data_IF_260409670694
#
_entry.id   IF_260409670694
#
_cell.length_a   1.000
_cell.length_b   1.000
_cell.length_c   1.000
_cell.angle_alpha   90.00
_cell.angle_beta   90.00
_cell.angle_gamma   90.00
#
_symmetry.space_group_name_H-M   'P 1'
#
loop_
_entity.id
_entity.type
_entity.pdbx_description
1 polymer ?
#
# COMPACT_ATOMS: atom_id res chain seq x y z
N UNK A 1 -1.88 -13.83 6.60
CA UNK A 1 -2.68 -12.84 6.09
C UNK A 1 -2.96 -11.45 5.94
N UNK A 2 -1.54 -10.51 5.76
CA UNK A 2 -1.75 -9.21 6.30
C UNK A 2 -0.40 -8.44 5.07
N UNK A 3 -1.37 -8.00 3.83
CA UNK A 3 -1.01 -7.07 3.13
C UNK A 3 -1.65 -5.93 2.52
N UNK A 4 -1.62 -4.86 3.46
CA UNK A 4 -2.39 -4.02 2.54
C UNK A 4 -1.15 -2.72 2.34
N UNK A 5 -0.66 -3.15 1.31
CA UNK A 5 -0.20 -2.49 -0.14
C UNK A 5 -1.24 -1.06 -0.03
N UNK A 6 -0.83 0.24 0.58
CA UNK A 6 -0.88 1.33 0.10
C UNK A 6 -0.12 1.42 -0.25
N UNK A 7 0.07 2.60 -1.76
CA UNK A 7 0.68 2.66 -2.73
C UNK A 7 1.81 4.31 -1.94
N UNK A 8 2.51 3.71 -0.80
CA UNK A 8 2.87 5.49 -0.20
C UNK A 8 4.49 4.89 -0.08
N UNK A 9 5.28 6.23 -0.53
CA UNK A 9 6.37 6.40 -0.62
C UNK A 9 7.14 6.80 0.41
N UNK A 10 6.07 7.46 1.95
CA UNK A 10 7.19 7.67 2.76
C UNK A 10 6.10 7.38 4.05
N UNK A 11 6.82 7.62 5.24
CA UNK A 11 6.04 7.49 6.54
C UNK A 11 4.80 8.44 6.76
N UNK A 12 5.08 9.97 5.92
CA UNK A 12 4.30 11.18 6.06
C UNK A 12 3.53 11.27 5.20
N UNK A 13 3.60 10.31 4.01
CA UNK A 13 2.55 9.98 3.12
C UNK A 13 1.13 9.09 3.81
N UNK A 14 1.92 8.36 4.40
CA UNK A 14 0.75 7.25 4.87
C UNK A 14 -0.14 8.09 5.84
N UNK A 15 0.20 8.85 6.76
CA UNK A 15 -0.41 9.86 7.66
C UNK A 15 -1.86 10.67 7.06
N UNK A 16 -0.89 11.52 6.06
CA UNK A 16 -1.43 12.41 4.67
C UNK A 16 -2.52 11.30 3.96
N UNK A 17 -2.31 10.23 3.21
CA UNK A 17 -3.30 9.69 2.79
C UNK A 17 -4.29 8.67 3.55
N UNK A 18 -4.04 8.07 4.28
CA UNK A 18 -4.57 6.64 5.03
C UNK A 18 -5.57 7.62 6.66
N UNK A 19 -4.55 8.37 7.19
CA UNK A 19 -4.39 8.54 8.68
C UNK A 19 -3.74 7.78 10.04
N UNK A 20 -2.79 7.27 9.09
CA UNK A 20 -2.33 5.66 9.78
C UNK A 20 -0.80 6.48 10.33
N UNK A 21 -0.58 6.71 11.70
CA UNK A 21 0.59 7.09 12.28
C UNK A 21 1.82 5.83 12.01
N UNK A 22 2.78 6.45 12.17
CA UNK A 22 4.31 5.85 12.09
C UNK A 22 3.90 5.17 13.01
N UNK A 23 3.35 5.22 14.20
CA UNK A 23 3.34 4.27 15.38
C UNK A 23 2.57 2.87 15.46
N UNK A 24 1.38 2.91 14.24
CA UNK A 24 0.52 1.75 14.13
C UNK A 24 1.04 0.65 12.83
N UNK A 25 2.03 0.79 12.11
CA UNK A 25 2.68 0.43 11.69
C UNK A 25 4.61 -0.23 11.84
N UNK A 26 4.62 -1.88 11.50
CA UNK A 26 5.97 -1.94 11.20
C UNK A 26 6.65 -1.69 10.00
N UNK A 27 7.76 -0.75 9.93
CA UNK A 27 8.08 -0.64 8.92
C UNK A 27 9.62 -1.38 8.44
N UNK A 28 8.84 -2.45 7.14
CA UNK A 28 9.66 -3.50 7.01
C UNK A 28 11.29 -2.45 6.14
N UNK A 29 12.15 -3.51 6.62
CA UNK A 29 13.56 -3.54 6.20
C UNK A 29 13.47 -3.32 4.70
N UNK A 30 15.33 -2.38 4.14
CA UNK A 30 14.93 -2.49 2.71
C UNK A 30 14.27 -1.55 2.11
N UNK A 31 14.89 -1.33 0.79
CA UNK A 31 13.84 -0.49 -0.33
C UNK A 31 14.21 -1.59 -1.73
N UNK A 32 12.60 -1.86 -2.35
CA UNK A 32 12.48 -2.40 -3.81
C UNK A 32 12.64 -1.19 -4.69
N UNK A 33 13.73 -1.51 -5.78
CA UNK A 33 13.38 -0.41 -6.78
C UNK A 33 12.64 -0.71 -8.09
N UNK A 34 11.56 -0.83 -8.43
CA UNK A 34 10.94 -1.34 -9.47
C UNK A 34 11.05 -0.04 -10.44
N UNK A 35 11.96 -0.58 -11.65
CA UNK A 35 12.24 0.00 -13.02
C UNK A 35 11.16 0.40 -14.25
N UNK A 36 10.36 1.27 -15.03
CA UNK A 36 9.58 1.24 -15.69
C UNK A 36 10.19 2.21 -16.90
N UNK A 37 9.53 2.16 -18.39
CA UNK A 37 10.37 2.87 -19.08
C UNK A 37 9.97 4.81 -18.37
N UNK A 38 10.88 5.55 -18.34
CA UNK A 38 11.06 6.64 -18.06
C UNK A 38 10.65 6.92 -16.86
N UNK A 39 10.49 6.22 -15.87
CA UNK A 39 10.29 6.42 -14.41
C UNK A 39 10.75 4.94 -12.79
N UNK A 40 11.02 5.80 -11.83
CA UNK A 40 11.49 4.47 -10.98
C UNK A 40 10.66 5.04 -10.09
N UNK A 41 9.98 3.65 -9.39
CA UNK A 41 8.96 4.04 -8.37
C UNK A 41 10.34 2.93 -7.08
N UNK A 42 10.39 3.49 -6.03
CA UNK A 42 11.25 3.16 -4.56
C UNK A 42 9.70 2.48 -3.91
N UNK A 43 9.68 1.30 -3.96
CA UNK A 43 9.22 0.85 -2.81
C UNK A 43 9.38 0.44 -1.55
N UNK A 44 8.76 0.37 -0.34
CA UNK A 44 9.24 -0.39 0.73
C UNK A 44 7.81 -0.53 1.65
N UNK A 45 7.95 -2.38 1.76
CA UNK A 45 7.13 -2.83 2.75
C UNK A 45 6.32 -2.01 4.19
N UNK A 46 5.23 -2.22 4.20
CA UNK A 46 4.40 -1.55 5.96
C UNK A 46 3.60 -3.16 6.03
N UNK A 47 4.04 -3.61 7.07
CA UNK A 47 2.95 -3.92 7.88
C UNK A 47 2.40 -3.87 9.20
N UNK A 48 0.76 -4.08 9.21
CA UNK A 48 -0.14 -3.17 10.35
C UNK A 48 -0.63 -4.76 11.12
N UNK A 49 -0.64 -4.79 12.64
CA UNK A 49 -1.30 -5.91 12.99
C UNK A 49 -2.34 -5.60 13.56
N UNK A 50 -3.22 -5.81 12.26
CA UNK A 50 -4.69 -5.91 12.09
C UNK A 50 -4.91 -6.83 10.84
N UNK A 51 -6.37 -7.43 10.82
CA UNK A 51 -6.44 -8.15 10.01
C UNK A 51 -7.09 -7.32 8.56
N UNK A 52 -6.62 -7.27 7.23
CA UNK A 52 -6.71 -6.75 6.16
C UNK A 52 -8.44 -6.06 6.10
N UNK A 53 -8.98 -6.90 6.49
CA UNK A 53 -10.95 -6.30 6.19
C UNK A 53 -10.76 -4.50 7.31
N UNK A 54 -10.54 -5.17 8.52
CA UNK A 54 -10.61 -4.09 10.29
C UNK A 54 -9.70 -3.28 9.43
N UNK A 55 -8.59 -3.03 8.99
CA UNK A 55 -7.44 -2.19 8.69
C UNK A 55 -7.89 -1.66 7.38
N UNK A 56 -8.26 -1.93 6.43
CA UNK A 56 -9.28 -1.37 5.56
C UNK A 56 -10.25 -0.33 5.99
N UNK A 57 -11.33 -1.03 7.01
CA UNK A 57 -12.43 -0.40 7.51
C UNK A 57 -11.82 1.25 8.47
N UNK A 58 -10.71 0.64 9.20
CA UNK A 58 -10.52 1.98 10.16
C UNK A 58 -9.47 2.95 8.95
N UNK A 59 -8.70 2.75 7.77
CA UNK A 59 -8.20 3.34 7.10
C UNK A 59 -9.57 4.37 6.38
N UNK A 60 -10.45 3.54 5.59
CA UNK A 60 -11.88 4.19 5.08
C UNK A 60 -12.44 5.12 5.96
N UNK A 61 -12.10 5.08 7.26
CA UNK A 61 -13.08 5.62 8.80
C UNK A 61 -12.10 7.10 8.58
N UNK A 62 -11.09 7.20 8.83
CA UNK A 62 -10.01 7.93 8.97
C UNK A 62 -9.99 9.05 7.49
N UNK A 63 -10.22 8.54 6.68
CA UNK A 63 -10.00 9.72 5.32
C UNK A 63 -11.21 10.33 5.15
N UNK A 64 -12.18 10.48 5.41
CA UNK A 64 -13.19 10.73 5.78
C UNK A 64 -12.87 12.53 6.56
N UNK A 65 -12.32 12.08 7.45
CA UNK A 65 -11.70 13.28 8.24
C UNK A 65 -10.42 14.26 7.35
N UNK A 66 -9.75 14.12 6.19
CA UNK A 66 -8.71 14.48 5.64
C UNK A 66 -9.19 15.45 5.53
N UNK A 67 -8.11 16.92 5.77
CA UNK A 67 -7.96 17.89 4.66
C UNK A 67 -8.34 17.57 3.22
N UNK A 68 -7.51 16.70 2.55
CA UNK A 68 -7.21 16.55 1.49
C UNK A 68 -7.69 14.94 1.47
N UNK A 69 -8.28 14.73 0.06
CA UNK A 69 -8.64 13.41 -0.16
C UNK A 69 -8.47 13.24 -1.33
N UNK A 70 -7.13 12.61 -1.29
CA UNK A 70 -6.23 11.76 -2.73
C UNK A 70 -6.63 10.42 -3.36
N UNK A 71 -7.62 9.57 -1.78
CA UNK A 71 -7.13 8.05 -1.89
C UNK A 71 -9.18 8.09 -1.98
N UNK A 72 -9.79 7.65 -3.07
CA UNK A 72 -11.12 6.91 -2.90
C UNK A 72 -11.25 5.89 -2.42
N UNK A 73 -10.62 4.58 -2.59
CA UNK A 73 -11.26 3.73 -1.82
C UNK A 73 -9.40 2.93 -1.95
N UNK A 74 -9.64 1.70 -0.66
CA UNK A 74 -8.66 0.94 -0.43
C UNK A 74 -8.88 -0.09 -0.84
N UNK A 75 -8.23 -1.36 -1.99
CA UNK A 75 -8.59 -2.22 -2.56
C UNK A 75 -7.45 -3.79 -1.36
N UNK A 76 -8.09 -4.43 -1.01
CA UNK A 76 -7.59 -5.47 -0.58
C UNK A 76 -7.27 -6.71 -1.43
N UNK A 77 -5.66 -7.17 -1.52
CA UNK A 77 -5.40 -7.89 -3.15
C UNK A 77 -4.57 -9.13 -2.24
N UNK A 78 -5.19 -10.43 -2.59
CA UNK A 78 -4.87 -11.83 -1.86
C UNK A 78 -3.88 -12.04 -2.71
N UNK A 79 -3.84 -12.32 -3.87
CA UNK A 79 -2.32 -12.59 -4.89
C UNK A 79 -1.98 -11.28 -5.64
N UNK A 80 -1.38 -11.86 -6.64
CA UNK A 80 -0.81 -11.13 -7.41
C UNK A 80 -1.91 -10.87 -9.08
N UNK A 81 -2.84 -11.92 -9.06
CA UNK A 81 -3.43 -11.94 -10.23
C UNK A 81 -5.01 -11.26 -10.13
N UNK A 82 -4.98 -10.84 -8.91
CA UNK A 82 -5.97 -9.94 -8.35
C UNK A 82 -6.14 -8.24 -8.81
N UNK A 83 -4.83 -8.48 -8.95
CA UNK A 83 -4.11 -7.20 -9.66
C UNK A 83 -5.42 -6.61 -10.86
N UNK A 84 -5.51 -7.68 -11.71
CA UNK A 84 -5.94 -7.96 -13.47
C UNK A 84 -7.14 -7.06 -13.20
N UNK A 85 -7.97 -7.30 -12.00
CA UNK A 85 -9.46 -6.36 -12.24
C UNK A 85 -9.61 -4.61 -11.42
N UNK A 86 -8.08 -4.53 -11.93
CA UNK A 86 -8.13 -2.96 -10.85
C UNK A 86 -7.08 -1.92 -12.24
N UNK A 87 -7.00 -0.97 -12.28
CA UNK A 87 -6.03 0.46 -13.18
C UNK A 87 -5.37 0.20 -12.26
N UNK A 88 -3.96 -0.20 -12.32
CA UNK A 88 -2.75 0.09 -11.42
C UNK A 88 -1.62 0.68 -12.59
N UNK A 89 -0.75 1.49 -10.78
CA UNK A 89 0.25 2.19 -11.83
C UNK A 89 1.03 1.19 -12.41
N UNK A 90 1.78 1.22 -13.70
CA UNK A 90 2.67 0.22 -14.63
C UNK A 90 3.55 -0.44 -13.43
N UNK A 91 4.10 0.31 -12.42
CA UNK A 91 4.96 -0.40 -10.91
C UNK A 91 4.65 -1.15 -10.57
N UNK A 92 2.87 -1.33 -9.72
CA UNK A 92 2.53 -1.98 -9.04
C UNK A 92 2.58 -3.64 -9.48
N UNK A 93 2.44 -3.97 -10.53
CA UNK A 93 1.79 -5.45 -11.04
C UNK A 93 3.47 -6.38 -11.06
N UNK A 94 4.50 -5.27 -11.24
CA UNK A 94 5.97 -6.03 -11.32
C UNK A 94 6.24 -6.48 -9.53
N UNK A 95 5.67 -5.01 -8.60
CA UNK A 95 6.37 -5.05 -7.66
C UNK A 95 5.17 -6.04 -6.87
N UNK A 96 4.02 -6.42 -6.82
CA UNK A 96 3.10 -7.14 -5.92
C UNK A 96 3.47 -8.52 -6.55
N UNK A 97 3.96 -9.08 -8.19
CA UNK A 97 4.70 -10.12 -8.62
C UNK A 97 5.88 -10.68 -7.64
N UNK A 98 6.43 -9.28 -7.13
CA UNK A 98 7.90 -9.92 -6.66
C UNK A 98 7.99 -10.07 -5.07
N UNK A 99 6.71 -9.39 -4.12
CA UNK A 99 6.45 -9.93 -2.76
C UNK A 99 5.82 -11.02 -2.63
N UNK A 100 4.66 -10.95 -3.26
CA UNK A 100 4.09 -12.62 -3.37
C UNK A 100 4.84 -14.01 -3.88
N UNK A 101 6.20 -13.59 -4.17
CA UNK A 101 6.63 -14.38 -4.94
C UNK A 101 7.69 -14.77 -3.17
N UNK A 102 8.10 -13.59 -2.78
CA UNK A 102 8.73 -14.04 -1.25
C UNK A 102 8.15 -15.05 -0.04
N UNK A 103 6.73 -14.92 -0.22
CA UNK A 103 6.07 -15.56 0.98
C UNK A 103 6.01 -17.30 0.52
#
# INVERSE_FOLDING_TARGET
DVFALVQVFCVGELAEETGLAETEVTVGEGWDAVFSPGRVAFMRPLTIDLPAEEARALMLSRMKGLEEQELDDIVILRRAADCDRHRMAPFMKPYLSHIFAQD
#
